data_IF_316129321284
#
_entry.id   IF_316129321284
#
_cell.length_a   1.000
_cell.length_b   1.000
_cell.length_c   1.000
_cell.angle_alpha   90.00
_cell.angle_beta   90.00
_cell.angle_gamma   90.00
#
_symmetry.space_group_name_H-M   'P 1'
#
loop_
_entity.id
_entity.type
_entity.pdbx_description
1 polymer ?
#
# COMPACT_ATOMS: atom_id res chain seq x y z
N UNK A 1 -82.37 -7.06 20.85
CA UNK A 1 -82.40 -7.83 19.99
C UNK A 1 -81.20 -8.05 19.10
N UNK A 2 -80.14 -8.91 18.08
CA UNK A 2 -79.19 -8.61 17.43
C UNK A 2 -79.77 -8.95 15.92
N UNK A 3 -78.99 -9.17 15.30
CA UNK A 3 -78.13 -10.19 14.42
C UNK A 3 -77.16 -9.72 13.56
N UNK A 4 -76.10 -11.02 14.40
CA UNK A 4 -75.00 -11.60 13.15
C UNK A 4 -74.69 -11.21 12.33
N UNK A 5 -72.88 -10.85 11.97
CA UNK A 5 -72.65 -11.34 11.41
C UNK A 5 -71.60 -12.98 10.92
N UNK A 6 -71.88 -13.34 9.91
CA UNK A 6 -71.56 -14.86 9.42
C UNK A 6 -69.45 -14.91 8.97
N UNK A 7 -69.00 -15.65 9.59
CA UNK A 7 -68.20 -16.73 9.74
C UNK A 7 -66.92 -16.40 7.79
N UNK A 8 -65.78 -16.09 7.59
CA UNK A 8 -65.32 -16.66 6.23
C UNK A 8 -64.13 -17.00 6.82
N UNK A 9 -63.66 -17.51 7.77
CA UNK A 9 -62.16 -17.92 8.86
C UNK A 9 -62.14 -19.51 8.55
N UNK A 10 -62.79 -20.33 8.32
CA UNK A 10 -62.57 -22.22 8.48
C UNK A 10 -61.64 -22.61 7.15
N UNK A 11 -61.93 -21.76 6.25
CA UNK A 11 -61.56 -22.30 4.60
C UNK A 11 -60.00 -22.68 4.09
N UNK A 12 -59.11 -21.64 5.28
CA UNK A 12 -57.84 -21.31 4.80
C UNK A 12 -56.56 -22.05 5.81
N UNK A 13 -57.18 -22.69 6.90
CA UNK A 13 -56.01 -23.16 7.66
C UNK A 13 -56.50 -24.74 6.96
N UNK A 14 -57.31 -25.64 6.89
CA UNK A 14 -57.61 -26.64 6.25
C UNK A 14 -56.55 -27.15 5.03
N UNK A 15 -56.07 -26.17 4.43
CA UNK A 15 -55.16 -26.25 3.28
C UNK A 15 -53.61 -26.35 3.83
N UNK A 16 -53.11 -25.60 4.87
CA UNK A 16 -52.18 -25.68 5.39
C UNK A 16 -51.24 -26.83 5.99
N UNK A 17 -52.38 -27.94 6.08
CA UNK A 17 -52.04 -29.03 6.81
C UNK A 17 -51.46 -30.64 6.17
N UNK A 18 -51.94 -30.13 4.73
CA UNK A 18 -52.18 -31.68 3.48
C UNK A 18 -50.85 -31.21 2.97
N UNK A 19 -49.98 -30.24 2.90
CA UNK A 19 -48.35 -30.36 2.43
C UNK A 19 -47.29 -30.03 3.34
N UNK A 20 -47.63 -30.60 4.04
CA UNK A 20 -46.94 -31.10 5.27
C UNK A 20 -46.42 -32.67 5.29
N UNK A 21 -46.59 -33.76 4.25
CA UNK A 21 -46.41 -34.79 4.51
C UNK A 21 -46.49 -35.77 2.99
N UNK A 22 -44.67 -35.44 2.78
CA UNK A 22 -44.40 -36.16 1.16
C UNK A 22 -42.80 -35.12 0.91
N UNK A 23 -42.00 -35.34 0.76
CA UNK A 23 -41.34 -36.76 0.87
C UNK A 23 -39.37 -36.41 1.49
N UNK A 24 -39.51 -37.45 2.77
CA UNK A 24 -37.66 -38.05 2.73
C UNK A 24 -37.00 -38.56 2.10
N UNK A 25 -36.66 -37.60 1.07
CA UNK A 25 -34.99 -38.24 0.42
C UNK A 25 -34.31 -37.84 0.81
N UNK A 26 -33.36 -38.54 1.92
CA UNK A 26 -32.10 -37.78 2.14
C UNK A 26 -30.95 -38.49 0.61
N UNK A 27 -30.80 -37.21 -0.05
CA UNK A 27 -29.88 -37.20 -1.00
C UNK A 27 -28.47 -37.58 -0.31
N UNK A 28 -27.85 -38.16 -0.40
CA UNK A 28 -26.70 -38.06 0.07
C UNK A 28 -25.74 -36.23 -0.04
N UNK A 29 -25.54 -36.24 1.20
CA UNK A 29 -24.62 -34.86 1.04
C UNK A 29 -23.22 -35.51 0.50
N UNK A 30 -23.08 -34.86 -1.26
CA UNK A 30 -21.98 -35.33 -1.65
C UNK A 30 -20.95 -34.34 -1.47
N UNK A 31 -19.47 -34.81 -0.57
CA UNK A 31 -18.67 -33.95 -0.46
C UNK A 31 -18.45 -32.87 -0.89
N UNK A 32 -18.27 -31.74 0.43
CA UNK A 32 -17.87 -30.59 0.21
C UNK A 32 -16.83 -30.66 -0.98
N UNK A 33 -16.93 -29.98 -2.26
CA UNK A 33 -15.83 -30.12 -3.52
C UNK A 33 -15.18 -29.03 -2.80
N UNK A 34 -13.85 -29.65 -2.58
CA UNK A 34 -12.97 -29.40 -2.86
C UNK A 34 -12.28 -27.53 -2.75
N UNK A 35 -12.33 -26.95 -2.08
CA UNK A 35 -11.90 -25.10 -1.89
C UNK A 35 -10.71 -25.25 -2.55
N UNK A 36 -9.69 -25.72 -2.93
CA UNK A 36 -8.45 -26.05 -3.81
C UNK A 36 -8.05 -26.29 -5.20
N UNK A 37 -9.28 -26.58 -6.16
CA UNK A 37 -9.21 -26.74 -7.23
C UNK A 37 -8.62 -25.18 -8.31
N UNK A 38 -9.14 -24.05 -7.44
CA UNK A 38 -8.65 -22.60 -8.43
C UNK A 38 -7.07 -22.95 -8.55
N UNK A 39 -6.64 -22.57 -7.56
CA UNK A 39 -4.73 -22.78 -7.33
C UNK A 39 -4.40 -23.50 -8.46
N UNK A 40 -4.40 -24.84 -7.86
CA UNK A 40 -4.01 -25.91 -8.85
C UNK A 40 -4.28 -25.89 -10.11
N UNK A 41 -5.35 -25.51 -10.72
CA UNK A 41 -5.95 -24.96 -12.39
C UNK A 41 -5.21 -23.64 -13.02
N UNK A 42 -5.00 -22.63 -11.85
CA UNK A 42 -4.19 -21.63 -12.59
C UNK A 42 -2.39 -22.25 -12.52
N UNK A 43 -2.04 -22.80 -11.67
CA UNK A 43 -0.79 -23.44 -11.65
C UNK A 43 -0.75 -24.00 -12.69
N UNK A 44 -1.25 -25.20 -13.08
CA UNK A 44 -0.68 -26.40 -14.59
C UNK A 44 -1.28 -25.03 -15.71
N UNK A 45 -1.72 -23.82 -15.69
CA UNK A 45 -1.87 -23.36 -17.08
C UNK A 45 -0.86 -22.56 -17.16
N UNK A 46 -0.44 -21.56 -15.95
CA UNK A 46 0.48 -21.05 -16.27
C UNK A 46 2.01 -21.25 -15.82
N UNK A 47 2.39 -22.41 -15.44
CA UNK A 47 3.71 -22.83 -15.04
C UNK A 47 4.67 -23.24 -16.40
N UNK A 48 3.56 -23.57 -17.20
CA UNK A 48 3.94 -24.92 -18.17
C UNK A 48 3.75 -23.81 -19.39
N UNK A 49 3.92 -22.57 -19.65
CA UNK A 49 3.96 -21.23 -20.73
C UNK A 49 4.95 -20.93 -21.26
N UNK A 50 5.87 -21.54 -22.52
CA UNK A 50 6.70 -21.39 -23.09
C UNK A 50 7.57 -20.05 -23.25
N UNK A 51 8.53 -19.79 -21.95
CA UNK A 51 9.16 -18.98 -22.54
C UNK A 51 8.89 -17.81 -20.92
N UNK A 52 8.67 -18.29 -19.94
CA UNK A 52 8.42 -17.72 -18.79
C UNK A 52 9.29 -18.49 -17.52
N UNK A 53 9.86 -17.81 -16.80
CA UNK A 53 11.06 -18.22 -15.76
C UNK A 53 10.48 -18.22 -14.50
N UNK A 54 8.78 -18.98 -14.38
CA UNK A 54 8.23 -19.30 -13.05
C UNK A 54 9.11 -20.25 -12.61
N UNK A 55 9.31 -20.42 -11.28
CA UNK A 55 9.60 -21.09 -10.19
C UNK A 55 9.59 -22.57 -10.73
N UNK A 56 10.13 -24.02 -10.48
CA UNK A 56 9.55 -24.80 -10.59
C UNK A 56 9.01 -25.20 -8.98
N UNK A 57 9.48 -24.96 -7.51
CA UNK A 57 8.90 -25.08 -6.15
C UNK A 57 7.28 -24.16 -6.37
N UNK A 58 6.21 -25.21 -5.76
CA UNK A 58 4.68 -24.28 -5.60
C UNK A 58 4.60 -22.86 -4.85
N UNK A 59 5.49 -23.41 -4.01
CA UNK A 59 5.41 -22.04 -3.06
C UNK A 59 5.87 -21.20 -3.34
N UNK A 60 7.47 -20.96 -3.94
CA UNK A 60 7.65 -19.97 -5.44
C UNK A 60 7.18 -19.49 -6.40
N UNK A 61 6.33 -20.60 -6.53
CA UNK A 61 5.77 -19.85 -7.80
C UNK A 61 4.43 -19.30 -7.02
N UNK A 62 3.66 -19.35 -5.94
CA UNK A 62 2.61 -18.68 -5.11
C UNK A 62 3.08 -17.18 -5.46
N UNK A 63 4.33 -17.39 -4.76
CA UNK A 63 4.70 -15.71 -4.03
C UNK A 63 4.96 -15.04 -5.50
N UNK A 64 5.46 -15.70 -6.31
CA UNK A 64 5.99 -15.17 -8.19
C UNK A 64 5.06 -14.74 -8.58
N UNK A 65 3.53 -15.08 -8.41
CA UNK A 65 1.95 -15.02 -9.13
C UNK A 65 1.59 -13.84 -8.63
N UNK A 66 1.55 -13.54 -6.54
CA UNK A 66 0.45 -12.93 -5.61
C UNK A 66 1.78 -12.13 -5.46
N UNK A 67 2.89 -12.28 -5.19
CA UNK A 67 3.82 -11.07 -4.01
C UNK A 67 3.74 -11.98 -2.65
N UNK A 68 3.35 -12.78 -2.33
CA UNK A 68 2.62 -13.50 -0.67
C UNK A 68 2.50 -14.96 -0.54
N UNK A 69 2.68 -15.45 0.67
CA UNK A 69 3.02 -16.68 0.74
C UNK A 69 1.54 -17.12 0.54
N UNK A 70 0.86 -17.93 0.68
CA UNK A 70 0.14 -18.82 0.99
C UNK A 70 -0.40 -18.09 2.32
N UNK A 71 0.61 -18.41 3.68
CA UNK A 71 -0.38 -17.98 4.78
C UNK A 71 -0.46 -16.17 4.94
N UNK A 72 0.23 -15.58 4.52
CA UNK A 72 0.03 -13.84 4.04
C UNK A 72 -1.36 -14.19 3.28
N UNK A 73 -1.48 -14.76 2.51
CA UNK A 73 -2.65 -14.40 1.08
C UNK A 73 -4.20 -15.56 2.12
N UNK A 74 -3.99 -16.38 3.27
CA UNK A 74 -5.07 -16.77 3.93
C UNK A 74 -5.48 -15.64 4.80
N UNK A 75 -4.10 -14.84 5.47
CA UNK A 75 -4.99 -13.88 6.56
C UNK A 75 -5.33 -12.52 5.37
N UNK A 76 -5.19 -12.30 4.68
CA UNK A 76 -5.86 -11.72 3.38
C UNK A 76 -7.13 -11.94 3.33
N UNK A 77 -6.97 -13.13 3.04
CA UNK A 77 -8.65 -13.32 2.80
C UNK A 77 -9.55 -13.67 3.92
N UNK A 78 -8.83 -14.06 5.16
CA UNK A 78 -9.76 -13.67 6.56
C UNK A 78 -9.95 -12.42 6.40
N UNK A 79 -9.45 -11.12 6.01
CA UNK A 79 -9.87 -9.56 6.33
C UNK A 79 -10.75 -9.42 5.70
N UNK A 80 -11.09 -9.46 4.41
CA UNK A 80 -11.91 -9.40 3.47
C UNK A 80 -12.68 -9.96 2.97
N UNK A 81 -12.68 -11.65 4.18
CA UNK A 81 -13.86 -12.65 3.88
C UNK A 81 -15.51 -11.87 4.08
N UNK A 82 -16.03 -11.22 4.83
CA UNK A 82 -17.04 -10.60 4.92
C UNK A 82 -17.63 -9.85 4.34
N UNK A 83 -16.93 -9.24 3.93
CA UNK A 83 -17.30 -7.97 3.00
C UNK A 83 -17.29 -8.46 1.28
N UNK A 84 -16.71 -9.56 0.89
CA UNK A 84 -16.44 -10.40 -0.60
C UNK A 84 -18.34 -11.19 -0.05
N UNK A 85 -18.13 -11.76 0.52
CA UNK A 85 -19.47 -12.77 0.59
C UNK A 85 -20.56 -12.04 0.75
N UNK A 86 -20.88 -10.89 1.79
CA UNK A 86 -21.86 -10.28 1.93
C UNK A 86 -22.36 -9.00 0.36
N UNK A 87 -21.62 -8.99 -0.26
CA UNK A 87 -22.32 -8.19 -1.05
C UNK A 87 -21.96 -8.71 -2.23
N UNK A 88 -22.66 -9.92 -3.39
CA UNK A 88 -22.73 -10.80 -4.07
C UNK A 88 -22.83 -9.73 -5.00
N UNK A 89 -22.47 -9.36 -6.30
CA UNK A 89 -22.93 -9.10 -7.62
C UNK A 89 -23.71 -9.60 -8.58
N UNK A 90 -25.35 -9.38 -8.98
CA UNK A 90 -25.68 -10.21 -9.70
C UNK A 90 -24.64 -10.51 -10.93
N UNK A 91 -24.07 -11.64 -11.02
CA UNK A 91 -23.13 -11.82 -12.54
C UNK A 91 -21.48 -12.09 -11.71
N UNK A 92 -20.91 -12.14 -10.40
CA UNK A 92 -19.85 -12.89 -10.32
C UNK A 92 -19.87 -14.47 -9.95
N UNK A 93 -20.29 -14.81 -11.72
CA UNK A 93 -20.67 -16.42 -12.18
C UNK A 93 -19.18 -16.78 -12.81
N UNK A 94 -18.51 -17.71 -13.03
CA UNK A 94 -17.71 -18.00 -13.86
C UNK A 94 -18.20 -18.24 -15.15
N UNK A 95 -16.52 -18.49 -15.61
CA UNK A 95 -17.30 -19.17 -17.50
C UNK A 95 -18.74 -20.31 -17.27
N UNK A 96 -18.64 -20.98 -16.04
CA UNK A 96 -19.36 -22.43 -15.70
C UNK A 96 -20.70 -21.88 -14.88
N UNK A 97 -21.19 -21.10 -14.82
CA UNK A 97 -22.24 -20.81 -14.10
C UNK A 97 -22.25 -20.75 -12.26
N UNK A 98 -21.26 -21.08 -12.05
CA UNK A 98 -20.59 -20.90 -10.50
C UNK A 98 -20.15 -19.86 -9.68
N UNK A 99 -20.40 -18.89 -8.59
CA UNK A 99 -20.48 -18.09 -7.62
C UNK A 99 -18.54 -18.43 -7.55
N UNK A 100 -17.68 -17.30 -7.40
CA UNK A 100 -16.46 -17.20 -7.24
C UNK A 100 -16.53 -17.28 -5.72
N UNK A 101 -15.75 -18.15 -5.44
CA UNK A 101 -14.68 -18.19 -3.85
C UNK A 101 -14.14 -16.79 -3.38
N UNK A 102 -14.19 -16.83 -2.14
CA UNK A 102 -13.39 -15.56 -1.67
C UNK A 102 -11.93 -15.73 -2.14
N UNK A 103 -11.12 -16.59 -1.97
CA UNK A 103 -10.08 -17.16 -2.37
C UNK A 103 -9.30 -16.62 -3.71
N UNK A 104 -10.62 -17.09 -4.22
CA UNK A 104 -10.43 -17.04 -6.25
C UNK A 104 -10.82 -15.50 -6.24
N UNK A 105 -11.25 -14.71 -6.05
CA UNK A 105 -11.91 -13.51 -5.65
C UNK A 105 -10.15 -12.66 -5.23
N UNK A 106 -9.97 -12.74 -4.54
CA UNK A 106 -8.49 -12.48 -3.92
C UNK A 106 -7.54 -12.66 -4.66
N UNK A 107 -7.43 -13.42 -4.93
CA UNK A 107 -6.15 -14.11 -6.12
C UNK A 107 -6.28 -13.34 -7.65
N UNK A 108 -7.60 -13.12 -7.27
CA UNK A 108 -7.87 -12.18 -9.15
C UNK A 108 -7.26 -10.87 -9.00
N UNK A 109 -7.77 -10.45 -7.44
CA UNK A 109 -7.56 -9.00 -7.42
C UNK A 109 -5.43 -8.90 -7.23
N UNK A 110 -5.41 -9.60 -6.71
CA UNK A 110 -3.49 -9.70 -6.26
C UNK A 110 -2.68 -9.77 -7.71
N UNK A 111 -3.41 -11.03 -8.24
CA UNK A 111 -2.74 -11.12 -9.84
C UNK A 111 -2.73 -9.73 -10.20
N UNK A 112 -3.79 -8.79 -10.58
CA UNK A 112 -4.15 -8.04 -11.18
C UNK A 112 -3.20 -6.93 -10.50
N UNK A 113 -3.01 -6.24 -8.70
CA UNK A 113 -2.18 -5.65 -8.79
C UNK A 113 -0.54 -6.05 -9.03
N UNK A 114 -0.59 -7.21 -8.83
CA UNK A 114 1.22 -7.49 -8.73
C UNK A 114 1.70 -7.51 -10.51
N UNK A 115 1.09 -7.61 -11.26
CA UNK A 115 1.46 -8.02 -12.71
C UNK A 115 1.28 -6.83 -13.38
N UNK A 116 0.57 -5.98 -13.16
CA UNK A 116 0.15 -4.55 -13.65
C UNK A 116 -0.24 -5.00 -15.08
N UNK A 117 -0.26 -6.33 -15.54
CA UNK A 117 -1.18 -6.86 -16.76
C UNK A 117 -2.43 -5.86 -17.26
N UNK A 118 -3.11 -6.43 -18.24
CA UNK A 118 -4.37 -5.81 -19.14
C UNK A 118 -5.30 -6.63 -18.31
N UNK A 119 -6.65 -6.75 -17.95
CA UNK A 119 -7.81 -7.07 -17.32
C UNK A 119 -8.43 -7.70 -17.66
N UNK A 120 -7.93 -8.10 -19.07
CA UNK A 120 -8.31 -9.04 -20.43
C UNK A 120 -7.25 -10.46 -20.43
N UNK A 121 -5.70 -10.31 -19.99
CA UNK A 121 -4.99 -11.51 -19.56
C UNK A 121 -5.16 -11.98 -18.39
N UNK A 122 -5.37 -10.95 -17.34
CA UNK A 122 -6.04 -11.36 -16.08
C UNK A 122 -7.09 -12.38 -16.04
N UNK A 123 -8.31 -11.97 -16.81
CA UNK A 123 -9.20 -12.98 -16.69
C UNK A 123 -9.17 -13.48 -17.85
N UNK A 124 -8.71 -14.11 -18.52
CA UNK A 124 -8.17 -15.23 -19.07
C UNK A 124 -7.19 -16.33 -18.65
N UNK A 125 -6.41 -15.74 -17.36
CA UNK A 125 -5.42 -16.58 -16.68
C UNK A 125 -6.04 -17.31 -15.77
N UNK A 126 -7.79 -17.10 -15.06
CA UNK A 126 -8.58 -17.08 -13.84
C UNK A 126 -9.78 -18.18 -14.93
N UNK A 127 -10.20 -17.82 -16.19
CA UNK A 127 -11.26 -18.28 -16.84
C UNK A 127 -12.09 -17.37 -16.25
N UNK A 128 -11.95 -15.97 -16.25
CA UNK A 128 -13.32 -15.29 -15.31
C UNK A 128 -13.01 -14.18 -17.43
N UNK A 129 -14.26 -13.25 -17.50
CA UNK A 129 -14.32 -11.81 -18.15
C UNK A 129 -13.95 -10.88 -17.44
N UNK A 130 -13.51 -9.69 -18.62
CA UNK A 130 -12.57 -8.75 -18.08
C UNK A 130 -13.79 -7.86 -16.96
N UNK A 131 -14.42 -7.97 -17.29
CA UNK A 131 -16.08 -7.31 -16.58
C UNK A 131 -16.23 -7.73 -15.18
N UNK A 132 -15.87 -9.40 -14.78
CA UNK A 132 -16.01 -9.78 -13.86
C UNK A 132 -14.12 -9.44 -13.20
N UNK A 133 -13.48 -9.45 -13.45
CA UNK A 133 -11.99 -9.02 -13.16
C UNK A 133 -11.77 -7.29 -12.82
N UNK A 134 -12.91 -6.76 -13.10
CA UNK A 134 -12.71 -5.06 -12.65
C UNK A 134 -13.39 -5.24 -11.28
N UNK A 135 -14.49 -5.68 -11.57
CA UNK A 135 -15.45 -5.92 -10.57
C UNK A 135 -15.00 -6.45 -8.87
N UNK A 136 -14.48 -7.47 -8.87
CA UNK A 136 -13.37 -8.36 -8.09
C UNK A 136 -12.77 -7.14 -7.64
N UNK A 137 -11.78 -6.98 -8.35
CA UNK A 137 -10.77 -6.04 -8.00
C UNK A 137 -10.88 -4.74 -6.86
N UNK A 138 -12.07 -3.93 -7.72
CA UNK A 138 -12.65 -2.95 -7.01
C UNK A 138 -13.16 -3.38 -5.70
N UNK A 139 -14.33 -4.52 -5.43
CA UNK A 139 -14.56 -4.74 -4.28
C UNK A 139 -13.77 -5.11 -3.00
N UNK A 140 -12.50 -5.96 -3.72
CA UNK A 140 -11.34 -6.28 -3.00
C UNK A 140 -10.30 -4.95 -2.75
N UNK A 141 -10.45 -3.97 -3.42
CA UNK A 141 -9.60 -2.68 -2.92
C UNK A 141 -10.53 -1.63 -2.10
N UNK A 142 -11.91 -1.49 -2.06
CA UNK A 142 -13.17 -1.24 -0.90
C UNK A 142 -12.82 -2.15 -0.03
N UNK A 143 -12.58 -3.20 0.17
CA UNK A 143 -12.81 -4.08 1.38
C UNK A 143 -11.37 -3.69 2.20
N UNK A 144 -10.08 -3.85 1.18
CA UNK A 144 -9.04 -3.97 2.05
C UNK A 144 -8.50 -2.90 2.74
N UNK A 145 -9.11 -1.21 1.85
CA UNK A 145 -8.74 -0.20 2.49
C UNK A 145 -9.62 -0.15 3.57
N UNK A 146 -10.71 -0.80 4.01
CA UNK A 146 -11.27 -0.40 5.58
C UNK A 146 -10.79 -1.38 6.27
N UNK A 147 -10.53 -2.42 5.87
CA UNK A 147 -10.76 -3.57 7.44
C UNK A 147 -8.72 -3.50 7.01
N UNK A 148 -7.68 -3.35 6.73
CA UNK A 148 -6.32 -3.31 6.71
C UNK A 148 -5.99 -1.71 7.24
N UNK A 149 -6.74 -0.39 7.27
CA UNK A 149 -6.06 0.52 8.07
C UNK A 149 -4.96 0.24 9.02
N UNK A 150 -5.30 -0.60 10.29
CA UNK A 150 -4.88 -0.58 11.19
C UNK A 150 -3.03 -0.87 11.08
N UNK A 151 -3.18 -1.63 9.72
CA UNK A 151 -1.70 -1.36 8.80
C UNK A 151 -0.98 -0.44 8.99
N UNK A 152 -1.41 0.93 8.65
CA UNK A 152 -0.68 1.84 7.92
C UNK A 152 -1.16 2.97 9.65
N UNK A 153 -0.33 2.89 10.53
CA UNK A 153 -1.14 3.67 11.48
C UNK A 153 0.50 4.75 12.20
N UNK A 154 0.23 5.72 12.59
CA UNK A 154 1.44 6.45 13.28
C UNK A 154 1.83 5.32 14.43
N UNK A 155 2.83 4.76 14.98
CA UNK A 155 3.49 4.02 16.34
C UNK A 155 2.97 4.75 17.52
N UNK A 156 2.49 4.21 18.40
CA UNK A 156 3.01 4.68 19.82
C UNK A 156 3.83 5.41 20.33
N UNK A 157 3.87 5.58 21.41
CA UNK A 157 5.07 6.19 22.20
C UNK A 157 6.11 5.19 22.46
N UNK A 158 5.75 3.85 22.29
CA UNK A 158 6.30 2.51 22.93
C UNK A 158 6.91 2.11 21.47
N UNK A 159 6.12 1.93 20.15
CA UNK A 159 7.10 1.42 19.32
C UNK A 159 7.98 2.48 18.64
N UNK A 160 7.57 3.82 18.86
CA UNK A 160 8.09 5.14 18.35
C UNK A 160 9.52 5.02 19.22
N UNK A 161 9.71 4.65 20.22
CA UNK A 161 10.89 4.57 21.30
C UNK A 161 11.77 3.68 20.59
N UNK A 162 10.91 2.33 20.27
CA UNK A 162 12.15 1.46 19.32
C UNK A 162 12.64 1.88 17.92
N UNK A 163 11.44 2.23 17.18
CA UNK A 163 11.76 2.96 15.85
C UNK A 163 13.51 4.33 16.22
N UNK A 164 13.64 4.62 17.18
CA UNK A 164 14.18 6.06 17.52
C UNK A 164 15.51 5.21 17.31
N UNK A 165 15.21 3.98 18.62
CA UNK A 165 16.70 2.98 19.15
C UNK A 165 17.46 2.50 17.88
N UNK A 166 16.27 2.00 16.74
CA UNK A 166 16.75 1.79 15.15
C UNK A 166 17.54 2.44 14.51
N UNK A 167 16.97 3.54 14.32
CA UNK A 167 17.41 4.33 13.33
C UNK A 167 18.93 5.23 14.06
N UNK A 168 19.06 5.15 15.77
CA UNK A 168 20.12 5.48 15.86
C UNK A 168 21.61 4.56 16.35
N UNK A 169 21.12 3.04 16.10
CA UNK A 169 21.97 1.81 16.16
C UNK A 169 22.75 2.03 14.36
N UNK A 170 21.77 2.33 13.67
CA UNK A 170 21.68 1.33 12.49
C UNK A 170 21.75 2.74 11.77
N UNK A 171 22.29 4.21 11.78
CA UNK A 171 22.54 4.86 10.65
C UNK A 171 23.32 5.99 12.66
N UNK A 172 23.11 6.15 13.44
CA UNK A 172 23.80 7.10 14.27
C UNK A 172 22.76 7.90 14.41
N UNK A 173 21.97 7.91 13.94
CA UNK A 173 20.64 9.57 13.97
C UNK A 173 20.05 9.33 15.28
N UNK A 174 20.16 10.29 16.03
CA UNK A 174 19.44 10.21 17.59
C UNK A 174 18.46 10.96 17.51
N UNK A 175 17.02 9.95 17.79
CA UNK A 175 16.02 10.47 17.91
C UNK A 175 15.29 10.85 16.91
N UNK A 176 15.93 9.64 15.59
CA UNK A 176 14.70 10.10 14.38
C UNK A 176 14.15 9.17 14.04
N UNK A 177 12.75 9.46 13.67
CA UNK A 177 11.34 8.66 13.93
C UNK A 177 10.81 8.40 12.55
N UNK A 178 11.85 7.97 11.42
CA UNK A 178 11.84 7.80 10.44
C UNK A 178 12.26 8.48 8.98
N UNK A 179 11.74 7.84 7.57
CA UNK A 179 12.48 8.50 6.42
C UNK A 179 11.03 9.04 5.83
N UNK A 180 11.54 10.30 4.93
CA UNK A 180 10.17 10.54 4.25
C UNK A 180 10.73 10.84 2.49
N UNK A 181 9.92 10.21 1.90
CA UNK A 181 9.97 10.74 0.24
C UNK A 181 8.65 10.41 -0.68
N UNK A 182 8.84 10.89 -1.61
CA UNK A 182 7.87 11.04 -2.68
C UNK A 182 8.23 10.86 -3.90
N UNK A 183 7.39 9.73 -4.56
CA UNK A 183 7.14 9.03 -6.13
C UNK A 183 6.54 9.57 -7.20
N UNK A 184 6.52 9.38 -8.18
CA UNK A 184 5.83 9.42 -9.40
C UNK A 184 5.24 8.34 -9.89
N UNK A 185 3.02 8.16 -9.69
CA UNK A 185 2.54 7.23 -10.24
C UNK A 185 2.50 7.79 -11.54
N UNK A 186 3.40 7.21 -12.33
CA UNK A 186 2.83 7.63 -13.91
C UNK A 186 1.36 6.79 -14.87
N UNK A 187 0.86 7.89 -15.38
CA UNK A 187 -0.72 7.88 -16.35
C UNK A 187 -0.53 8.08 -17.49
N UNK A 188 -1.50 7.50 -18.42
CA UNK A 188 -1.68 8.09 -19.43
C UNK A 188 -2.95 8.51 -19.90
N UNK A 189 -3.48 10.00 -19.45
CA UNK A 189 -4.72 10.55 -19.57
C UNK A 189 -5.03 10.73 -20.89
N UNK A 190 -6.68 10.54 -21.04
CA UNK A 190 -7.56 10.92 -22.29
C UNK A 190 -6.79 12.38 -22.30
N UNK A 191 -6.76 12.82 -23.85
CA UNK A 191 -6.63 13.86 -24.38
C UNK A 191 -7.72 14.87 -24.03
N UNK A 192 -8.58 14.69 -23.87
CA UNK A 192 -9.67 15.67 -23.55
C UNK A 192 -9.53 16.32 -22.29
N UNK A 193 -8.89 15.40 -21.37
CA UNK A 193 -8.27 15.33 -19.63
C UNK A 193 -6.69 16.05 -19.74
N UNK A 194 -5.96 16.90 -20.27
CA UNK A 194 -4.76 17.27 -19.75
C UNK A 194 -4.91 18.46 -19.44
N UNK A 195 -5.06 18.64 -18.24
CA UNK A 195 -4.51 19.79 -17.84
C UNK A 195 -3.23 20.24 -17.18
N UNK A 196 -2.05 20.93 -17.37
CA UNK A 196 -0.96 21.29 -16.95
C UNK A 196 -0.39 21.00 -15.53
N UNK A 197 -1.41 20.90 -14.62
CA UNK A 197 -1.24 20.33 -13.24
C UNK A 197 -0.42 19.00 -13.25
N UNK A 198 -1.10 17.97 -14.47
CA UNK A 198 -0.87 16.65 -14.11
C UNK A 198 0.17 16.66 -15.02
N UNK A 199 0.71 17.66 -15.88
CA UNK A 199 2.22 17.31 -16.43
C UNK A 199 3.25 17.71 -15.37
N UNK A 200 3.85 16.69 -15.15
CA UNK A 200 5.06 16.78 -14.11
C UNK A 200 6.63 17.26 -14.98
N UNK A 201 7.49 17.70 -14.57
CA UNK A 201 8.92 18.26 -15.14
C UNK A 201 9.35 17.44 -15.84
N UNK A 202 8.90 16.08 -16.37
CA UNK A 202 9.58 15.38 -17.04
C UNK A 202 8.88 14.92 -18.72
N UNK A 203 8.03 15.77 -18.43
CA UNK A 203 6.77 16.10 -19.44
C UNK A 203 5.98 14.70 -19.36
N UNK A 204 5.41 13.62 -18.35
CA UNK A 204 4.83 13.08 -17.86
C UNK A 204 3.82 13.33 -17.44
N UNK A 205 2.57 13.00 -17.53
CA UNK A 205 1.20 13.02 -16.50
C UNK A 205 1.82 11.91 -15.54
N UNK A 206 1.41 12.38 -14.31
CA UNK A 206 1.66 11.24 -13.02
C UNK A 206 0.63 12.22 -11.87
N UNK A 207 1.13 11.02 -10.81
CA UNK A 207 0.36 11.20 -9.46
C UNK A 207 1.29 10.81 -8.26
N UNK A 208 1.24 12.22 -7.42
CA UNK A 208 2.28 12.07 -6.18
C UNK A 208 1.71 10.80 -5.40
N UNK A 209 2.66 10.21 -4.68
CA UNK A 209 2.68 9.52 -3.54
C UNK A 209 3.60 10.23 -2.68
N UNK A 210 3.58 10.47 -1.51
CA UNK A 210 4.51 10.97 -0.35
C UNK A 210 4.08 9.39 0.70
N UNK A 211 5.08 9.26 1.60
CA UNK A 211 5.26 8.19 2.73
C UNK A 211 6.46 8.41 3.84
N UNK A 212 6.02 8.18 4.95
CA UNK A 212 6.77 8.18 5.69
C UNK A 212 6.84 6.64 6.27
N UNK A 213 8.12 6.15 6.14
CA UNK A 213 8.80 5.03 6.93
C UNK A 213 9.52 4.90 8.42
N UNK A 214 9.75 3.49 8.76
CA UNK A 214 10.39 3.13 9.80
C UNK A 214 11.45 2.30 9.01
N UNK A 215 11.81 1.81 10.65
CA UNK A 215 13.55 0.78 9.82
C UNK A 215 13.00 -0.20 9.66
N UNK A 216 12.41 -0.58 9.16
CA UNK A 216 11.51 -2.16 8.05
C UNK A 216 11.02 -1.58 6.96
N UNK A 217 10.90 -0.30 6.92
CA UNK A 217 10.65 0.10 5.19
C UNK A 217 8.67 0.25 5.32
N UNK A 218 8.40 -0.11 6.74
CA UNK A 218 6.99 -0.01 7.05
C UNK A 218 6.52 1.09 6.84
N UNK A 219 5.10 1.37 5.93
CA UNK A 219 4.29 3.14 6.24
C UNK A 219 3.90 3.30 6.91
N UNK A 220 4.32 4.66 8.00
CA UNK A 220 3.51 5.12 8.84
C UNK A 220 2.53 6.02 8.39
N UNK A 221 2.95 6.65 7.35
CA UNK A 221 2.10 7.92 6.99
C UNK A 221 2.16 7.70 5.26
N UNK A 222 1.26 7.69 5.04
CA UNK A 222 1.05 8.29 3.05
C UNK A 222 -0.04 9.43 3.00
N UNK A 223 0.51 10.16 1.69
CA UNK A 223 -0.96 10.86 0.99
C UNK A 223 -0.75 10.11 -0.41
N UNK A 224 -1.66 10.70 -1.12
CA UNK A 224 -1.65 10.51 -2.51
C UNK A 224 -2.55 11.32 -2.92
N UNK A 225 -3.18 11.46 -4.53
CA UNK A 225 -4.23 11.75 -5.23
C UNK A 225 -3.93 13.37 -5.53
N UNK A 226 -2.23 13.78 -5.65
CA UNK A 226 -2.04 14.88 -5.64
C UNK A 226 -1.18 14.96 -7.02
N UNK A 227 -1.75 15.99 -8.17
CA UNK A 227 -1.21 16.45 -9.41
C UNK A 227 0.66 16.07 -9.43
N UNK A 228 0.94 15.61 -10.37
CA UNK A 228 2.48 15.31 -11.00
C UNK A 228 3.00 16.59 -11.14
N UNK A 229 2.83 17.58 -11.13
CA UNK A 229 3.42 19.20 -11.77
C UNK A 229 3.49 19.95 -10.41
N UNK A 230 3.22 19.10 -9.67
CA UNK A 230 3.49 19.80 -7.86
C UNK A 230 5.15 19.53 -7.48
N UNK A 231 5.70 20.18 -7.19
CA UNK A 231 6.50 20.35 -6.13
C UNK A 231 6.47 19.76 -5.08
N UNK A 232 7.43 18.75 -4.37
CA UNK A 232 7.43 17.68 -3.12
C UNK A 232 7.18 18.76 -2.09
N UNK A 233 7.51 20.56 -2.33
CA UNK A 233 7.78 21.21 -0.57
C UNK A 233 6.23 21.48 -0.93
N UNK A 234 5.75 21.76 -1.45
CA UNK A 234 3.88 21.85 -2.02
C UNK A 234 3.15 20.91 -1.68
N UNK A 235 3.32 19.68 -1.68
CA UNK A 235 2.44 18.43 -1.56
C UNK A 235 2.88 18.81 0.10
N UNK A 236 3.84 18.82 0.46
CA UNK A 236 4.37 18.19 1.96
C UNK A 236 3.01 19.18 2.95
N UNK A 237 2.90 20.61 2.75
CA UNK A 237 2.10 21.37 3.39
C UNK A 237 0.45 21.53 3.15
N UNK A 238 0.40 20.37 2.12
CA UNK A 238 -1.35 20.00 2.10
C UNK A 238 -1.28 18.72 2.52
N UNK A 239 -0.57 18.20 3.22
CA UNK A 239 -0.65 16.34 4.07
C UNK A 239 -1.28 16.72 4.89
N UNK A 240 -2.08 16.17 5.70
CA UNK A 240 -2.55 15.78 7.36
C UNK A 240 -1.32 15.85 8.27
N UNK A 241 -0.52 15.26 7.87
CA UNK A 241 0.97 15.21 8.46
C UNK A 241 1.73 16.25 9.22
N UNK A 242 1.81 17.69 8.24
CA UNK A 242 2.12 18.13 8.06
C UNK A 242 1.38 19.12 9.38
N UNK A 243 -0.39 19.37 8.92
CA UNK A 243 -0.52 19.91 10.12
C UNK A 243 -0.47 19.55 11.40
N UNK A 244 -0.76 18.10 11.93
CA UNK A 244 -0.39 17.81 12.95
C UNK A 244 1.11 18.12 13.76
N UNK A 245 1.79 17.89 12.99
CA UNK A 245 3.80 18.34 12.97
C UNK A 245 3.41 19.87 13.65
N UNK A 246 2.93 20.83 12.88
CA UNK A 246 2.94 22.40 13.01
C UNK A 246 1.86 22.30 14.70
N UNK A 247 0.92 21.41 14.57
CA UNK A 247 0.11 21.81 15.75
C UNK A 247 0.56 21.16 16.68
N UNK A 248 1.95 20.82 17.12
CA UNK A 248 2.17 20.12 17.92
C UNK A 248 2.22 18.40 18.54
N UNK A 249 0.95 18.03 18.07
CA UNK A 249 0.37 16.46 17.99
C UNK A 249 1.21 15.81 17.53
N UNK A 250 2.12 15.88 16.78
CA UNK A 250 3.24 15.10 15.72
C UNK A 250 4.43 15.40 16.17
N UNK A 251 5.95 14.33 16.26
CA UNK A 251 6.86 14.80 16.35
C UNK A 251 7.34 15.82 17.39
N UNK A 252 6.64 15.33 18.66
CA UNK A 252 6.57 16.67 19.51
C UNK A 252 6.77 15.47 20.91
N UNK A 253 7.54 14.22 21.20
CA UNK A 253 7.65 13.67 21.92
C UNK A 253 9.35 14.29 22.94
N UNK A 254 9.71 13.85 23.64
CA UNK A 254 10.74 13.48 24.50
C UNK A 254 12.24 14.09 23.76
N UNK A 255 12.65 15.23 24.20
CA UNK A 255 13.72 15.94 23.85
C UNK A 255 15.05 15.08 24.63
N UNK A 256 16.15 14.61 23.57
CA UNK A 256 17.53 13.69 23.72
C UNK A 256 18.76 14.61 24.14
N UNK A 257 19.06 14.81 25.18
CA UNK A 257 19.75 15.74 25.32
C UNK A 257 21.45 14.79 24.68
N UNK A 258 22.29 15.17 24.30
CA UNK A 258 23.38 14.68 23.52
C UNK A 258 24.78 14.65 24.49
N UNK A 259 25.98 13.91 24.09
CA UNK A 259 26.43 14.47 25.03
C UNK A 259 27.70 15.26 25.09
N UNK A 260 27.54 16.17 24.15
CA UNK A 260 27.91 17.56 23.81
C UNK A 260 27.28 18.35 24.50
N UNK A 261 25.78 18.61 25.15
CA UNK A 261 24.69 19.03 26.10
C UNK A 261 23.86 19.63 25.27
N UNK A 262 24.39 19.19 23.73
CA UNK A 262 22.85 19.71 22.65
C UNK A 262 21.32 19.06 22.77
N UNK A 263 20.20 19.37 22.85
CA UNK A 263 19.33 18.82 22.62
C UNK A 263 18.83 18.46 21.30
N UNK A 264 18.63 17.54 21.00
CA UNK A 264 17.53 17.08 19.93
C UNK A 264 16.00 16.55 20.17
N UNK A 265 15.37 16.83 19.24
CA UNK A 265 13.95 16.89 19.30
C UNK A 265 13.25 15.65 18.30
N UNK A 266 12.68 15.09 18.32
CA UNK A 266 11.89 14.09 17.48
C UNK A 266 11.90 14.55 15.96
N UNK A 267 12.34 14.16 14.98
CA UNK A 267 12.38 14.47 13.76
C UNK A 267 12.16 13.19 12.72
N UNK A 268 12.29 13.91 11.38
CA UNK A 268 12.23 12.78 10.41
C UNK A 268 13.21 13.17 9.24
N UNK A 269 14.31 11.99 8.63
CA UNK A 269 14.84 12.33 7.60
C UNK A 269 14.19 12.38 5.97
N UNK A 270 14.64 13.68 5.48
CA UNK A 270 13.95 14.15 4.15
C UNK A 270 14.84 14.49 3.27
N UNK A 271 14.48 14.07 1.60
CA UNK A 271 15.44 13.99 0.53
C UNK A 271 15.69 15.97 0.73
N UNK A 272 16.60 16.64 -0.28
CA UNK A 272 16.80 17.57 -0.26
C UNK A 272 15.88 18.99 -0.99
N UNK A 273 14.42 17.81 -1.98
CA UNK A 273 13.27 18.32 -2.30
C UNK A 273 12.17 18.82 -0.76
N UNK A 274 12.49 18.79 0.34
CA UNK A 274 12.07 18.88 0.68
C UNK A 274 12.20 20.37 2.05
N UNK A 275 11.37 21.30 2.35
CA UNK A 275 11.86 22.31 3.15
C UNK A 275 12.42 21.89 4.85
N UNK A 276 13.95 22.56 5.38
CA UNK A 276 14.30 22.16 6.23
C UNK A 276 13.50 22.77 7.75
N UNK A 277 12.51 21.73 8.23
CA UNK A 277 11.99 22.26 9.51
C UNK A 277 12.64 21.50 11.14
N UNK A 278 11.97 22.18 11.93
CA UNK A 278 12.66 21.57 13.29
C UNK A 278 12.55 19.92 13.55
N UNK A 279 11.53 19.61 13.02
CA UNK A 279 10.55 18.40 12.45
C UNK A 279 11.06 17.45 11.46
N UNK A 280 11.42 18.30 10.43
CA UNK A 280 12.32 17.71 9.24
C UNK A 280 13.33 18.27 8.72
N UNK A 281 14.57 16.80 8.65
CA UNK A 281 15.71 17.46 8.45
C UNK A 281 16.29 16.95 6.96
N UNK A 282 17.30 18.07 6.54
CA UNK A 282 17.41 17.34 4.95
C UNK A 282 18.41 17.79 4.72
N UNK A 283 19.34 17.28 3.98
CA UNK A 283 21.00 17.33 4.05
C UNK A 283 21.62 18.37 3.70
N UNK A 284 22.77 18.60 4.21
CA UNK A 284 23.35 20.05 3.39
C UNK A 284 23.73 20.01 1.99
N UNK A 285 23.41 20.59 1.22
CA UNK A 285 24.21 21.43 -0.17
C UNK A 285 25.34 21.01 -0.47
N UNK A 286 25.87 20.23 -1.82
CA UNK A 286 26.65 19.88 -1.88
C UNK A 286 28.69 20.41 -1.75
N UNK A 287 28.12 21.89 -2.48
CA UNK A 287 29.10 23.16 -2.14
C UNK A 287 29.45 24.02 -0.57
N UNK A 288 30.90 23.73 -0.32
CA UNK A 288 31.73 23.83 0.37
C UNK A 288 31.37 23.27 1.99
N UNK A 289 31.36 21.70 1.63
CA UNK A 289 30.62 20.84 3.11
C UNK A 289 32.29 20.71 3.88
N UNK A 290 31.76 21.12 5.49
CA UNK A 290 32.80 20.56 6.21
C UNK A 290 33.02 19.32 6.29
N UNK A 291 34.04 18.38 7.22
CA UNK A 291 33.80 16.87 6.79
C UNK A 291 33.07 16.45 7.88
N UNK A 292 32.65 17.53 9.16
CA UNK A 292 31.26 17.35 10.01
C UNK A 292 30.23 17.22 8.95
N UNK A 293 29.79 18.07 8.15
CA UNK A 293 28.88 18.23 6.85
C UNK A 293 28.72 16.72 6.10
N UNK A 294 29.93 16.60 5.90
CA UNK A 294 29.67 15.25 4.99
C UNK A 294 29.40 13.80 5.68
N UNK A 295 30.12 13.47 6.89
CA UNK A 295 29.59 12.81 7.10
C UNK A 295 28.18 12.88 8.00
N UNK A 296 27.50 14.11 8.35
CA UNK A 296 26.07 13.93 8.35
C UNK A 296 25.53 13.25 6.98
N UNK A 297 25.96 14.36 6.28
CA UNK A 297 25.03 13.64 5.25
C UNK A 297 24.94 12.48 4.25
N UNK A 298 26.23 11.80 5.11
CA UNK A 298 26.23 10.13 4.79
C UNK A 298 24.99 9.22 5.25
N UNK A 299 25.36 10.32 6.96
CA UNK A 299 24.59 9.28 7.32
C UNK A 299 22.57 9.39 7.23
N UNK A 300 22.54 10.82 7.11
CA UNK A 300 21.27 11.30 6.60
C UNK A 300 20.74 10.57 5.60
N UNK A 301 21.91 10.07 4.81
CA UNK A 301 21.20 9.48 2.98
C UNK A 301 20.95 8.26 3.62
N UNK A 302 21.82 7.42 4.29
CA UNK A 302 21.66 6.16 4.85
C UNK A 302 20.23 5.94 5.12
N UNK A 303 19.43 6.76 6.00
CA UNK A 303 18.35 6.95 6.36
C UNK A 303 17.17 7.13 5.73
N UNK A 304 17.68 8.31 4.73
CA UNK A 304 16.44 8.46 3.54
C UNK A 304 16.41 6.91 2.38
N UNK A 305 17.48 6.27 2.63
CA UNK A 305 17.51 5.46 1.53
C UNK A 305 16.68 4.33 2.53
N UNK A 306 16.34 4.41 3.17
CA UNK A 306 14.81 3.36 3.76
C UNK A 306 13.64 4.04 3.16
N UNK A 307 13.27 4.93 2.88
CA UNK A 307 12.26 5.59 2.24
C UNK A 307 12.44 5.41 0.59
N UNK A 308 12.94 5.68 -0.32
CA UNK A 308 13.68 4.92 -1.70
C UNK A 308 13.30 3.71 -1.33
N UNK A 309 13.90 2.80 -0.82
CA UNK A 309 13.75 1.35 -0.58
C UNK A 309 12.28 1.16 -0.90
N UNK A 310 11.45 2.11 0.35
CA UNK A 310 10.11 0.73 0.55
C UNK A 310 9.24 1.15 -0.75
N UNK A 311 9.64 2.57 -1.12
CA UNK A 311 8.83 2.63 -2.83
C UNK A 311 9.65 1.92 -3.81
N UNK A 312 10.70 1.46 -3.82
CA UNK A 312 10.96 0.70 -4.85
C UNK A 312 10.39 -1.13 -4.61
N UNK A 313 10.53 -1.12 -3.77
CA UNK A 313 9.66 -1.86 -3.18
C UNK A 313 8.71 -2.49 -3.53
N UNK A 314 7.81 -1.32 -3.22
CA UNK A 314 5.64 -1.08 -3.90
C UNK A 314 5.74 -1.38 -5.35
N UNK A 315 6.70 -0.42 -5.73
CA UNK A 315 5.95 -0.05 -7.27
C UNK A 315 7.10 -1.73 -7.97
N UNK A 316 7.94 -2.33 -7.32
CA UNK A 316 8.10 -3.79 -8.16
C UNK A 316 7.04 -5.13 -7.52
N UNK A 317 6.94 -4.71 -6.73
CA UNK A 317 5.92 -6.18 -6.04
C UNK A 317 4.74 -5.72 -6.80
N UNK A 318 3.96 -4.24 -6.80
CA UNK A 318 2.78 -4.09 -7.02
C UNK A 318 3.00 -3.38 -8.29
N UNK A 319 3.26 -4.46 -9.67
CA UNK A 319 3.70 -3.31 -10.85
C UNK A 319 2.90 -2.59 -11.56
N UNK A 320 1.04 -2.90 -11.27
CA UNK A 320 0.63 -1.76 -11.34
C UNK A 320 0.52 -0.57 -11.67
N UNK A 321 1.40 -0.29 -10.47
CA UNK A 321 2.26 1.20 -9.85
C UNK A 321 3.60 1.50 -10.77
N UNK A 322 4.13 0.60 -11.11
CA UNK A 322 5.38 0.92 -11.94
C UNK A 322 5.24 0.95 -13.56
N UNK A 323 4.23 0.36 -14.02
CA UNK A 323 3.62 0.07 -15.49
C UNK A 323 2.38 1.68 -15.67
N UNK A 324 2.47 2.40 -16.85
CA UNK A 324 1.69 3.42 -17.14
C UNK A 324 0.73 2.68 -17.30
N UNK A 325 -0.46 3.41 -16.60
CA UNK A 325 -1.37 3.06 -15.94
C UNK A 325 -2.21 3.87 -16.98
N UNK A 326 -3.03 2.88 -17.99
CA UNK A 326 -3.74 3.49 -19.22
C UNK A 326 -5.01 4.01 -18.97
N UNK A 327 -5.51 5.24 -19.04
CA UNK A 327 -7.13 6.44 -18.39
C UNK A 327 -6.92 5.62 -16.82
N UNK A 328 -6.03 5.54 -15.89
CA UNK A 328 -7.15 5.16 -15.01
C UNK A 328 -7.90 6.44 -14.54
N UNK A 329 -8.92 6.20 -13.79
CA UNK A 329 -10.21 6.51 -12.82
C UNK A 329 -9.54 7.60 -11.79
N UNK A 330 -8.88 8.46 -12.13
CA UNK A 330 -8.12 9.63 -10.98
C UNK A 330 -8.89 9.47 -9.77
N UNK A 331 -10.12 9.66 -9.25
CA UNK A 331 -10.83 9.29 -8.00
C UNK A 331 -10.47 7.86 -7.47
N UNK A 332 -10.62 6.61 -8.39
CA UNK A 332 -9.88 4.79 -7.97
C UNK A 332 -8.40 5.14 -7.50
N UNK A 333 -7.56 5.61 -8.25
CA UNK A 333 -6.39 5.73 -8.18
C UNK A 333 -5.57 6.05 -7.25
N UNK A 334 -5.85 6.67 -6.21
CA UNK A 334 -5.79 6.87 -4.79
C UNK A 334 -5.75 5.49 -4.00
N UNK A 335 -7.20 4.85 -4.04
CA UNK A 335 -7.66 3.36 -3.29
C UNK A 335 -6.57 2.74 -3.86
N UNK A 336 -6.16 2.78 -5.04
CA UNK A 336 -5.66 1.60 -5.60
C UNK A 336 -3.54 1.97 -5.14
N UNK A 337 -3.46 2.87 -4.70
CA UNK A 337 -1.84 3.21 -4.32
C UNK A 337 -2.11 3.04 -2.50
N UNK A 338 -3.17 3.22 -1.92
CA UNK A 338 -2.78 3.04 -0.69
C UNK A 338 -2.84 1.56 -0.17
N UNK A 339 -3.86 0.94 -1.08
CA UNK A 339 -4.07 -0.95 -1.06
C UNK A 339 -2.65 -1.64 -1.32
N UNK A 340 -1.85 -1.00 -2.21
CA UNK A 340 -0.71 -1.65 -2.69
C UNK A 340 0.45 -0.94 -1.30
N UNK A 341 0.55 -0.03 -0.72
CA UNK A 341 0.78 0.35 0.14
C UNK A 341 0.22 -0.44 2.02
N UNK A 342 -0.78 -0.71 2.08
CA UNK A 342 -1.81 -1.52 2.78
C UNK A 342 -1.27 -3.16 2.57
N UNK A 343 -0.79 -3.60 1.48
CA UNK A 343 -0.56 -4.52 1.16
C UNK A 343 0.85 -4.80 1.42
N UNK A 344 1.41 -3.94 1.17
CA UNK A 344 3.54 -3.67 2.01
C UNK A 344 3.48 -4.18 2.76
N UNK A 345 2.83 -3.34 3.79
CA UNK A 345 2.32 -3.36 5.38
C UNK A 345 2.14 -4.80 6.03
N UNK A 346 1.07 -5.58 5.29
CA UNK A 346 0.52 -6.89 6.10
C UNK A 346 2.08 -7.75 5.61
N UNK A 347 2.49 -7.49 4.36
CA UNK A 347 3.53 -8.65 3.88
C UNK A 347 4.93 -8.80 4.95
N UNK A 348 5.31 -7.51 5.23
CA UNK A 348 5.71 -6.91 6.73
C UNK A 348 5.69 -7.21 7.83
N UNK A 349 4.73 -7.57 8.52
CA UNK A 349 3.56 -7.96 9.49
C UNK A 349 3.42 -9.47 9.63
N UNK A 350 3.30 -10.22 8.69
CA UNK A 350 3.55 -11.96 8.63
C UNK A 350 4.56 -12.25 8.56
N UNK A 351 5.89 -10.93 8.06
CA UNK A 351 7.09 -12.05 8.13
C UNK A 351 7.44 -12.45 7.13
N UNK A 352 6.44 -11.83 5.91
CA UNK A 352 6.70 -12.72 4.31
C UNK A 352 7.92 -11.95 3.92
N UNK A 353 8.70 -12.59 2.76
CA UNK A 353 10.21 -11.80 2.24
C UNK A 353 9.25 -11.46 0.63
N UNK A 354 9.49 -10.40 0.62
CA UNK A 354 9.50 -9.52 -0.89
C UNK A 354 10.73 -10.54 -1.83
N UNK A 355 10.15 -11.06 -2.92
CA UNK A 355 10.81 -11.61 -3.87
C UNK A 355 11.99 -10.47 -4.26
N UNK A 356 13.43 -10.71 -4.39
CA UNK A 356 14.73 -11.15 -4.90
C UNK A 356 14.40 -10.29 -6.25
N UNK A 357 13.20 -10.63 -7.50
CA UNK A 357 13.21 -10.18 -8.91
C UNK A 357 12.80 -9.20 -8.75
N UNK A 358 12.19 -8.24 -7.74
CA UNK A 358 12.10 -7.10 -7.89
C UNK A 358 13.15 -6.14 -7.83
N UNK A 359 13.13 -5.99 -9.30
CA UNK A 359 14.68 -4.59 -9.85
C UNK A 359 14.50 -3.58 -9.36
N UNK A 360 15.12 -3.39 -8.07
CA UNK A 360 15.24 -2.17 -7.05
C UNK A 360 16.13 -1.49 -7.76
N UNK A 361 15.36 -0.33 -8.86
CA UNK A 361 16.56 0.66 -9.69
C UNK A 361 16.74 1.43 -8.28
N UNK A 362 18.00 1.57 -8.27
CA UNK A 362 18.32 2.77 -7.12
C UNK A 362 17.89 3.76 -6.56
N UNK A 363 16.69 4.51 -7.53
CA UNK A 363 15.31 5.64 -7.24
C UNK A 363 14.41 4.71 -7.81
N UNK A 364 13.57 4.97 -7.09
CA UNK A 364 11.96 4.79 -7.68
C UNK A 364 11.40 5.73 -8.29
N UNK A 365 12.02 6.99 -9.19
CA UNK A 365 11.54 7.38 -10.19
C UNK A 365 12.93 7.22 -11.53
N UNK A 366 13.70 6.65 -12.07
CA UNK A 366 14.51 6.96 -13.05
C UNK A 366 14.41 7.97 -14.28
N UNK A 367 15.22 8.76 -13.89
CA UNK A 367 15.19 9.86 -14.75
C UNK A 367 14.56 11.54 -14.36
N UNK A 368 14.48 11.74 -13.15
CA UNK A 368 13.65 12.78 -12.63
C UNK A 368 14.58 13.01 -11.80
N UNK A 369 14.80 14.52 -11.54
CA UNK A 369 16.21 15.00 -11.09
C UNK A 369 15.32 15.41 -9.94
N UNK A 370 16.18 15.45 -8.72
CA UNK A 370 15.59 16.20 -7.49
C UNK A 370 15.94 17.69 -7.63
N UNK A 371 14.64 18.31 -7.36
CA UNK A 371 14.33 19.92 -6.97
C UNK A 371 14.33 20.33 -5.53
N UNK A 372 15.85 21.27 -5.38
CA UNK A 372 16.10 21.15 -4.55
C UNK A 372 15.46 22.37 -3.84
N UNK A 373 14.31 22.62 -2.24
CA UNK A 373 13.99 23.38 -1.71
C UNK A 373 14.53 24.28 -1.00
N UNK A 374 14.66 25.89 -1.06
CA UNK A 374 15.34 26.43 -0.37
C UNK A 374 14.70 27.07 0.83
N UNK A 375 13.92 26.62 1.18
CA UNK A 375 12.68 26.93 2.61
C UNK A 375 13.99 26.57 3.63
N UNK A 376 14.14 27.43 4.41
CA UNK A 376 15.19 27.18 5.80
C UNK A 376 14.79 27.64 7.18
N UNK A 377 14.03 26.43 7.94
CA UNK A 377 13.51 27.11 9.26
C UNK A 377 14.84 27.01 10.13
N UNK A 378 14.98 28.55 11.18
CA UNK A 378 16.05 28.68 11.73
C UNK A 378 16.16 28.25 13.32
N UNK A 379 14.99 27.03 13.42
CA UNK A 379 15.32 25.85 14.34
C UNK A 379 15.40 24.97 13.57
N UNK A 380 14.77 24.43 12.67
CA UNK A 380 15.66 23.37 11.15
C UNK A 380 16.83 23.36 11.55
N UNK A 381 17.46 24.72 11.20
CA UNK A 381 19.36 24.64 10.57
C UNK A 381 20.22 24.49 12.74
N UNK A 382 19.90 25.12 13.56
CA UNK A 382 19.92 24.71 14.46
C UNK A 382 19.81 22.99 14.98
N UNK A 383 18.90 22.42 14.39
CA UNK A 383 18.93 21.19 14.71
C UNK A 383 20.12 20.16 14.10
N UNK A 384 20.02 20.57 12.78
CA UNK A 384 21.26 19.83 11.66
C UNK A 384 22.58 20.16 12.28
N UNK A 385 22.92 21.38 12.42
CA UNK A 385 24.27 21.80 13.32
C UNK A 385 24.52 20.66 14.37
N UNK A 386 23.27 20.74 15.26
CA UNK A 386 23.81 20.05 16.45
C UNK A 386 23.96 18.46 16.00
N UNK A 387 23.28 17.76 15.00
CA UNK A 387 23.16 16.63 14.96
C UNK A 387 24.74 16.61 14.20
N UNK A 388 24.91 18.09 12.79
CA UNK A 388 26.90 17.51 11.98
C UNK A 388 27.99 17.59 12.93
N UNK A 389 27.66 17.93 14.28
CA UNK A 389 28.55 18.36 15.69
C UNK A 389 28.56 16.98 16.09
N UNK A 390 27.65 16.65 16.57
CA UNK A 390 27.47 15.35 17.29
C UNK A 390 28.51 14.21 16.68
N UNK A 391 28.42 13.99 15.15
CA UNK A 391 29.05 13.09 14.54
C UNK A 391 30.64 13.29 14.18
N UNK A 392 30.99 14.24 14.47
CA UNK A 392 32.14 14.59 14.85
C UNK A 392 33.06 14.38 16.01
N UNK A 393 32.29 14.69 16.99
CA UNK A 393 32.76 14.55 18.14
C UNK A 393 32.60 13.02 19.06
N UNK A 394 31.66 11.78 18.20
CA UNK A 394 31.99 10.30 18.64
C UNK A 394 32.86 9.60 17.90
N UNK A 395 34.05 10.15 17.10
CA UNK A 395 35.22 9.26 16.79
C UNK A 395 36.43 9.49 17.90
#
# INVERSE_FOLDING_TARGET
MAPHKKSKKSKRELKKLKKRKSISTVVPVEPKATESDWWDTFWRKNSSSPGCSVPSDEAAGFKHFFRVSKNTFEYICSLVREDLISRPPSGLINIEGRLLSVEKQVAIALRRLASGESQVSVGAAFGVGQSTVSQVTWRFIEALEERAKHHLKWPDSNKMEEIKSKFEASFGLPNCCGAIDATHIIMTLPAVQTSDDWCDPESNYSMLLQGIVDHEMRFLDIVTGWPGGMTVSRLLKCTGFFKLCEGGERLNGSVRTLPGGEDIREFIAGGVGYPLLPWLITPYESNGLSASMSTFNAMHEAARLLAVRAFSQVKGSWRILNKVMWRPDKRKLPSIILVCCLLHNIVIDCGDNLLPDVALSGHHDPGYGEQCCKLVDPLGRTMRENLAKFFHQGK
#
